data_IF_922700231909
#
_entry.id   IF_922700231909
#
_cell.length_a   1.000
_cell.length_b   1.000
_cell.length_c   1.000
_cell.angle_alpha   90.00
_cell.angle_beta   90.00
_cell.angle_gamma   90.00
#
_symmetry.space_group_name_H-M   'P 1'
#
loop_
_entity.id
_entity.type
_entity.pdbx_description
1 polymer ?
#
# COMPACT_ATOMS: atom_id res chain seq x y z
N UNK A 1 46.24 6.08 -11.46
CA UNK A 1 47.13 5.03 -10.13
C UNK A 1 46.58 4.21 -9.81
N UNK A 2 46.82 2.72 -10.00
CA UNK A 2 47.41 1.76 -9.49
C UNK A 2 47.09 1.07 -8.09
N UNK A 3 46.52 0.11 -7.72
CA UNK A 3 46.96 -1.25 -7.46
C UNK A 3 45.80 -1.83 -7.28
N UNK A 4 45.11 -3.08 -7.66
CA UNK A 4 45.54 -4.50 -8.06
C UNK A 4 45.21 -5.60 -6.89
N UNK A 5 45.02 -6.55 -7.11
CA UNK A 5 44.78 -8.10 -7.06
C UNK A 5 43.90 -8.19 -5.57
N UNK A 6 43.18 -9.31 -5.94
CA UNK A 6 43.37 -10.54 -6.28
C UNK A 6 42.91 -11.44 -4.84
N UNK A 7 42.17 -12.35 -5.01
CA UNK A 7 42.06 -13.54 -4.42
C UNK A 7 40.41 -14.35 -4.71
N UNK A 8 40.57 -15.24 -5.87
CA UNK A 8 40.18 -16.04 -6.26
C UNK A 8 40.15 -17.43 -4.86
N UNK A 9 38.68 -18.03 -4.44
CA UNK A 9 39.09 -18.84 -3.71
C UNK A 9 38.00 -19.57 -4.20
N UNK A 10 38.14 -20.76 -4.66
CA UNK A 10 37.32 -21.89 -5.34
C UNK A 10 36.55 -22.54 -3.96
N UNK A 11 35.25 -23.35 -4.37
CA UNK A 11 34.89 -24.33 -3.89
C UNK A 11 34.59 -25.10 -4.98
N UNK A 12 35.26 -25.71 -6.05
CA UNK A 12 34.95 -27.00 -7.04
C UNK A 12 34.24 -28.21 -5.66
N UNK A 13 32.80 -28.35 -5.74
CA UNK A 13 32.14 -29.61 -5.87
C UNK A 13 32.01 -30.05 -6.99
N UNK A 14 32.51 -31.41 -7.82
CA UNK A 14 32.22 -32.62 -8.09
C UNK A 14 30.79 -32.48 -8.69
N UNK A 15 30.39 -32.08 -9.52
CA UNK A 15 29.52 -32.97 -11.16
C UNK A 15 29.87 -33.91 -11.61
N UNK A 16 30.15 -35.08 -11.00
CA UNK A 16 30.28 -36.28 -11.62
C UNK A 16 29.80 -36.28 -13.14
N UNK A 17 30.19 -35.59 -14.57
CA UNK A 17 29.46 -35.99 -15.56
C UNK A 17 29.72 -37.66 -16.18
N UNK A 18 29.30 -38.23 -16.01
CA UNK A 18 29.04 -39.40 -16.49
C UNK A 18 29.14 -39.33 -18.23
N UNK A 19 30.43 -40.10 -18.82
CA UNK A 19 30.47 -40.38 -19.92
C UNK A 19 29.49 -41.30 -20.47
N UNK A 20 28.68 -40.93 -21.44
CA UNK A 20 27.97 -41.82 -22.30
C UNK A 20 28.61 -42.04 -23.63
N UNK A 21 29.46 -43.03 -23.68
CA UNK A 21 29.91 -43.08 -25.16
C UNK A 21 28.68 -43.78 -25.80
N UNK A 22 28.58 -42.64 -26.94
CA UNK A 22 27.92 -43.31 -28.15
C UNK A 22 27.99 -44.23 -29.19
N UNK A 23 27.95 -45.25 -29.27
CA UNK A 23 28.76 -46.43 -30.22
C UNK A 23 27.96 -46.08 -31.69
N UNK A 24 29.11 -45.86 -32.14
CA UNK A 24 29.11 -46.13 -33.99
C UNK A 24 28.11 -46.76 -34.70
N UNK A 25 27.23 -48.01 -33.82
CA UNK A 25 26.21 -48.57 -34.49
C UNK A 25 24.77 -47.93 -34.35
N UNK A 26 24.68 -46.79 -33.19
CA UNK A 26 23.38 -46.19 -33.07
C UNK A 26 22.62 -45.13 -34.51
N UNK A 27 24.00 -45.25 -35.06
CA UNK A 27 23.64 -44.33 -36.32
C UNK A 27 23.02 -44.74 -37.51
N UNK A 28 23.57 -45.40 -37.39
CA UNK A 28 23.05 -46.48 -38.85
C UNK A 28 21.20 -46.94 -38.77
N UNK A 29 20.59 -47.07 -37.48
CA UNK A 29 19.42 -47.44 -37.07
C UNK A 29 18.42 -46.14 -37.36
N UNK A 30 18.41 -44.92 -37.92
CA UNK A 30 17.11 -44.02 -37.82
C UNK A 30 17.02 -43.50 -35.90
N UNK A 31 17.09 -43.84 -35.31
CA UNK A 31 16.87 -43.78 -34.05
C UNK A 31 17.28 -42.61 -33.63
N UNK A 32 17.12 -41.16 -33.21
CA UNK A 32 17.25 -40.38 -32.43
C UNK A 32 16.83 -40.71 -31.01
N UNK A 33 17.56 -40.41 -30.28
CA UNK A 33 17.96 -41.04 -28.61
C UNK A 33 17.06 -39.54 -27.92
N UNK A 34 15.56 -39.45 -27.68
CA UNK A 34 14.78 -38.72 -27.32
C UNK A 34 15.60 -38.62 -25.72
N UNK A 35 16.48 -37.39 -25.76
CA UNK A 35 16.91 -37.32 -24.07
C UNK A 35 16.08 -36.89 -23.39
N UNK A 36 14.80 -37.05 -23.32
CA UNK A 36 13.66 -36.97 -22.31
C UNK A 36 13.05 -37.76 -21.72
N UNK A 37 13.76 -39.16 -21.33
CA UNK A 37 13.06 -39.85 -20.36
C UNK A 37 13.09 -39.24 -18.86
N UNK A 38 11.43 -38.87 -18.97
CA UNK A 38 10.94 -38.95 -17.63
C UNK A 38 11.14 -39.84 -16.54
N UNK A 39 12.17 -39.02 -15.87
CA UNK A 39 12.45 -39.54 -13.96
C UNK A 39 11.90 -38.49 -13.67
N UNK A 40 10.64 -38.83 -13.06
CA UNK A 40 9.76 -38.55 -12.29
C UNK A 40 10.28 -38.47 -10.41
N UNK A 41 11.05 -37.78 -10.35
CA UNK A 41 11.56 -37.43 -8.79
C UNK A 41 10.31 -36.41 -8.29
N UNK A 42 8.78 -36.65 -7.90
CA UNK A 42 8.05 -36.07 -7.03
C UNK A 42 8.94 -35.84 -5.50
N UNK A 43 9.22 -34.51 -5.58
CA UNK A 43 9.59 -33.87 -4.18
C UNK A 43 7.94 -34.12 -3.06
N UNK A 44 8.11 -34.73 -2.04
CA UNK A 44 7.13 -34.93 -1.28
C UNK A 44 6.70 -33.72 -0.58
N UNK A 45 6.87 -32.49 -0.58
CA UNK A 45 6.38 -31.21 -0.04
C UNK A 45 5.37 -30.26 -0.75
N UNK A 46 4.88 -30.78 -2.49
CA UNK A 46 4.35 -30.00 -3.17
C UNK A 46 2.66 -30.93 -3.70
N UNK A 47 2.14 -31.88 -2.83
CA UNK A 47 1.37 -32.64 -3.24
C UNK A 47 -0.05 -32.55 -2.35
N UNK A 48 -0.02 -31.04 -2.61
CA UNK A 48 -1.60 -30.61 -2.04
C UNK A 48 -1.34 -28.84 -2.08
N UNK A 49 -0.91 -28.50 -2.85
CA UNK A 49 -1.00 -26.63 -3.52
C UNK A 49 -1.89 -26.56 -4.03
N UNK A 50 -2.53 -25.32 -4.55
CA UNK A 50 -3.40 -24.97 -5.34
C UNK A 50 -2.78 -24.97 -6.60
N UNK A 51 -1.14 -25.03 -7.06
CA UNK A 51 -0.67 -24.87 -7.76
C UNK A 51 -0.13 -25.70 -8.55
N UNK A 52 -0.81 -26.70 -8.17
CA UNK A 52 -1.02 -28.18 -8.99
C UNK A 52 -1.53 -28.12 -10.37
N UNK A 53 -2.58 -27.24 -10.76
CA UNK A 53 -3.18 -27.10 -11.92
C UNK A 53 -2.36 -26.15 -12.86
N UNK A 54 -0.97 -25.77 -12.13
CA UNK A 54 -0.34 -24.72 -13.29
C UNK A 54 0.84 -25.99 -14.39
N UNK A 55 0.88 -27.00 -13.38
CA UNK A 55 2.15 -27.71 -14.14
C UNK A 55 1.67 -28.70 -15.53
N UNK A 56 0.32 -28.76 -15.76
CA UNK A 56 -0.31 -29.33 -17.23
C UNK A 56 -0.48 -28.67 -17.90
N UNK A 57 -0.32 -29.14 -19.37
CA UNK A 57 -0.02 -28.19 -20.51
C UNK A 57 -1.57 -27.68 -21.17
N UNK A 58 -1.52 -27.06 -22.19
CA UNK A 58 -3.07 -26.01 -22.30
C UNK A 58 -4.24 -27.28 -22.71
N UNK A 59 -3.91 -28.43 -22.76
CA UNK A 59 -5.38 -29.25 -22.44
C UNK A 59 -5.94 -29.48 -21.34
N UNK A 60 -5.31 -29.31 -20.14
CA UNK A 60 -5.41 -29.70 -18.68
C UNK A 60 -6.14 -28.43 -18.05
N UNK A 61 -5.66 -26.78 -18.57
CA UNK A 61 -6.59 -25.96 -18.66
C UNK A 61 -8.22 -25.78 -18.90
N UNK A 62 -8.57 -26.36 -19.95
CA UNK A 62 -9.59 -26.60 -20.65
C UNK A 62 -10.86 -27.42 -20.48
N UNK A 63 -9.88 -27.99 -19.49
CA UNK A 63 -10.81 -29.56 -18.61
C UNK A 63 -11.52 -28.85 -16.93
N UNK A 64 -13.02 -29.88 -17.08
CA UNK A 64 -13.77 -28.92 -16.05
C UNK A 64 -13.06 -28.67 -14.42
N UNK A 65 -12.44 -29.84 -14.14
CA UNK A 65 -11.50 -29.54 -13.42
C UNK A 65 -10.17 -28.46 -13.13
N UNK A 66 -9.68 -28.61 -14.27
CA UNK A 66 -8.71 -27.30 -14.66
C UNK A 66 -9.08 -26.04 -15.08
N UNK A 67 -10.46 -25.65 -15.25
CA UNK A 67 -11.22 -24.74 -15.00
C UNK A 67 -11.20 -24.33 -13.50
N UNK A 68 -12.04 -25.42 -12.97
CA UNK A 68 -11.91 -24.95 -12.09
C UNK A 68 -10.47 -24.32 -10.78
N UNK A 69 -9.79 -25.01 -11.03
CA UNK A 69 -7.91 -24.35 -10.68
C UNK A 69 -7.77 -23.36 -10.95
N UNK A 70 -7.77 -23.16 -12.37
CA UNK A 70 -7.46 -21.96 -13.27
C UNK A 70 -8.08 -20.53 -12.92
N UNK A 71 -9.96 -20.45 -12.39
CA UNK A 71 -10.00 -19.59 -11.85
C UNK A 71 -9.90 -19.48 -10.11
N UNK A 72 -9.88 -20.43 -9.31
CA UNK A 72 -9.39 -20.35 -7.98
C UNK A 72 -8.08 -19.47 -8.31
N UNK A 73 -7.14 -19.54 -8.84
CA UNK A 73 -5.74 -19.30 -9.00
C UNK A 73 -6.28 -17.77 -9.36
N UNK A 74 -6.87 -17.61 -10.44
CA UNK A 74 -7.13 -16.07 -10.87
C UNK A 74 -7.59 -14.96 -9.95
N UNK A 75 -8.70 -15.84 -9.00
CA UNK A 75 -9.69 -15.22 -7.91
C UNK A 75 -8.09 -14.64 -6.61
N UNK A 76 -7.31 -15.50 -6.17
CA UNK A 76 -6.63 -15.65 -5.57
C UNK A 76 -5.25 -14.23 -6.03
N UNK A 77 -5.14 -14.24 -7.09
CA UNK A 77 -4.08 -13.41 -7.91
C UNK A 77 -5.12 -11.89 -7.83
N UNK A 78 -6.25 -11.68 -7.66
CA UNK A 78 -6.81 -10.68 -7.96
C UNK A 78 -7.30 -10.50 -6.66
N UNK A 79 -7.52 -11.18 -5.52
CA UNK A 79 -7.50 -10.46 -4.11
C UNK A 79 -6.34 -10.09 -3.86
N UNK A 80 -5.27 -10.86 -4.16
CA UNK A 80 -3.91 -10.45 -3.85
C UNK A 80 -3.60 -9.18 -4.08
N UNK A 81 -3.93 -8.83 -5.82
CA UNK A 81 -3.38 -7.59 -6.32
C UNK A 81 -4.51 -6.49 -5.52
N UNK A 82 -5.65 -6.60 -5.24
CA UNK A 82 -6.76 -5.25 -4.52
C UNK A 82 -6.10 -5.35 -2.76
N UNK A 83 -5.55 -6.29 -2.16
CA UNK A 83 -4.85 -6.03 -0.68
C UNK A 83 -4.30 -4.91 -0.45
N UNK A 84 -3.43 -4.55 -1.48
CA UNK A 84 -2.42 -3.60 -0.69
C UNK A 84 -3.02 -1.89 -0.70
N UNK A 85 -4.55 -2.07 -2.23
CA UNK A 85 -5.07 -0.75 -2.20
C UNK A 85 -6.21 -0.83 -0.94
N UNK A 86 -6.86 -1.71 -0.22
CA UNK A 86 -7.76 -2.11 0.38
C UNK A 86 -7.22 -1.59 1.84
N UNK A 87 -5.66 -2.24 2.05
CA UNK A 87 -5.04 -1.72 3.28
C UNK A 87 -4.42 -0.27 3.32
N UNK A 88 -4.00 0.67 2.18
CA UNK A 88 -4.06 1.99 2.14
C UNK A 88 -5.14 2.76 2.36
N UNK A 89 -6.35 2.11 2.08
CA UNK A 89 -7.58 3.19 1.93
C UNK A 89 -8.09 2.76 3.12
N UNK A 90 -8.02 1.56 4.39
CA UNK A 90 -8.65 1.99 5.59
C UNK A 90 -7.39 2.31 6.61
N UNK A 91 -6.43 2.37 6.16
CA UNK A 91 -5.12 3.35 7.44
C UNK A 91 -5.21 4.99 6.47
N UNK A 92 -4.79 5.81 7.71
CA UNK A 92 -4.36 7.09 7.64
C UNK A 92 -3.57 7.24 6.46
N UNK A 93 -2.98 6.32 5.41
CA UNK A 93 -2.43 6.80 4.43
C UNK A 93 -2.84 7.91 3.57
N UNK A 94 -4.03 7.97 3.42
CA UNK A 94 -4.50 8.42 2.05
C UNK A 94 -4.39 10.19 3.11
N UNK A 95 -4.83 10.88 4.26
CA UNK A 95 -4.62 11.85 4.97
C UNK A 95 -2.99 12.09 4.67
N UNK A 96 -2.26 11.21 4.76
CA UNK A 96 -0.61 12.02 4.77
C UNK A 96 -0.66 12.10 3.70
N UNK A 97 -0.50 11.25 2.29
CA UNK A 97 -0.28 11.39 1.15
C UNK A 97 -0.80 12.78 0.34
N UNK A 98 -1.92 12.89 0.58
CA UNK A 98 -2.89 14.06 -0.05
C UNK A 98 -2.14 15.31 0.76
N UNK A 99 -1.64 15.56 1.91
CA UNK A 99 -1.58 16.64 2.81
C UNK A 99 0.09 16.77 2.35
N UNK A 100 0.76 15.62 2.33
CA UNK A 100 1.94 15.89 1.49
C UNK A 100 2.09 16.58 0.31
N UNK A 101 1.06 16.33 -0.50
CA UNK A 101 1.09 16.56 -2.10
C UNK A 101 0.42 17.91 -2.27
N UNK A 102 -0.39 18.14 -1.17
CA UNK A 102 -0.63 19.58 -1.08
C UNK A 102 0.36 20.59 -0.77
N UNK A 103 1.23 20.27 0.50
CA UNK A 103 2.29 20.82 0.93
C UNK A 103 3.38 21.38 -0.48
N UNK A 104 3.67 20.01 -0.99
CA UNK A 104 4.79 20.46 -2.73
C UNK A 104 4.15 20.87 -3.98
N UNK A 105 2.66 21.21 -3.56
CA UNK A 105 2.18 22.16 -4.64
C UNK A 105 2.24 23.57 -3.96
N UNK A 106 2.01 23.63 -2.51
CA UNK A 106 1.98 25.05 -2.40
C UNK A 106 3.21 25.95 -2.29
N UNK A 107 4.47 24.95 -2.32
CA UNK A 107 5.55 25.80 -1.94
C UNK A 107 6.02 25.92 -3.71
N UNK A 108 5.35 25.84 -4.30
CA UNK A 108 5.72 25.74 -6.08
C UNK A 108 6.92 24.75 -6.66
N UNK A 109 7.12 23.87 -5.96
CA UNK A 109 7.85 22.49 -6.63
C UNK A 109 7.41 21.50 -7.48
N UNK A 110 6.95 21.47 -8.36
CA UNK A 110 6.57 20.53 -9.59
C UNK A 110 6.91 18.92 -9.77
N UNK A 111 8.36 19.23 -9.31
CA UNK A 111 9.02 17.94 -9.62
C UNK A 111 9.89 17.60 -8.18
N UNK A 112 10.28 18.08 -7.07
CA UNK A 112 10.77 18.23 -5.96
C UNK A 112 9.62 18.60 -4.72
N UNK A 113 10.17 17.41 -3.81
CA UNK A 113 10.74 16.24 -3.51
C UNK A 113 10.10 15.00 -4.02
N UNK A 114 11.19 14.14 -5.00
CA UNK A 114 10.33 13.34 -5.98
C UNK A 114 9.51 12.85 -5.36
N UNK A 115 8.24 12.01 -6.13
CA UNK A 115 6.86 11.39 -5.83
C UNK A 115 6.94 10.01 -5.08
N UNK A 116 8.40 9.17 -5.14
CA UNK A 116 9.09 8.30 -4.07
C UNK A 116 9.10 8.53 -2.81
N UNK A 117 9.88 9.50 -2.66
CA UNK A 117 9.86 9.91 -1.30
C UNK A 117 8.96 10.34 -0.47
N UNK A 118 7.74 11.06 -1.30
CA UNK A 118 6.74 11.73 -0.51
C UNK A 118 5.85 10.19 -0.22
N UNK A 119 5.51 9.38 -1.17
CA UNK A 119 4.91 8.31 -0.67
C UNK A 119 5.77 7.22 0.52
N UNK A 120 7.30 7.26 0.28
CA UNK A 120 7.96 6.64 1.46
C UNK A 120 7.89 7.25 2.96
N UNK A 121 7.83 8.90 2.92
CA UNK A 121 7.73 9.67 4.28
C UNK A 121 6.13 9.05 4.30
N UNK A 122 5.09 9.19 3.60
CA UNK A 122 3.87 9.15 4.22
C UNK A 122 3.15 7.33 4.48
N UNK A 123 4.26 6.33 4.28
CA UNK A 123 4.30 4.74 4.20
C UNK A 123 4.84 4.63 5.74
N UNK A 124 6.00 5.66 6.06
CA UNK A 124 6.15 5.08 7.45
C UNK A 124 5.68 6.22 8.53
N UNK A 125 4.94 7.01 8.30
CA UNK A 125 4.41 7.65 9.04
C UNK A 125 3.08 7.01 9.16
N UNK A 126 2.19 6.25 8.52
CA UNK A 126 1.27 5.64 8.34
C UNK A 126 1.76 3.89 9.25
N UNK A 127 2.65 3.33 9.20
CA UNK A 127 3.16 2.55 9.90
C UNK A 127 3.56 2.77 11.48
N UNK A 128 3.97 4.29 11.78
CA UNK A 128 3.95 4.52 13.29
C UNK A 128 2.53 4.89 13.90
N UNK A 129 1.87 5.43 12.93
CA UNK A 129 0.59 5.99 13.63
C UNK A 129 -0.35 4.57 13.32
N UNK A 130 -0.27 3.67 12.81
CA UNK A 130 -0.96 2.23 12.60
C UNK A 130 -0.28 1.63 13.78
N UNK A 131 0.74 1.55 14.41
CA UNK A 131 1.78 0.79 14.84
C UNK A 131 0.79 0.00 16.43
N UNK A 132 0.06 0.75 17.02
CA UNK A 132 -0.89 0.03 18.01
C UNK A 132 -1.90 -0.90 17.62
N UNK A 133 -3.20 -0.35 16.42
CA UNK A 133 -3.70 -1.19 16.10
C UNK A 133 -3.36 -2.47 15.07
N UNK A 134 -2.25 -2.59 14.59
CA UNK A 134 -1.74 -3.71 14.31
C UNK A 134 -1.05 -4.78 15.15
N UNK A 135 -0.63 -4.16 16.13
CA UNK A 135 -0.47 -4.86 17.54
C UNK A 135 -1.67 -5.18 17.95
N UNK A 136 -2.85 -5.05 18.30
CA UNK A 136 -4.00 -5.59 18.35
C UNK A 136 -4.48 -6.12 17.63
N UNK A 137 -4.80 -6.25 16.03
CA UNK A 137 -4.48 -7.43 15.15
C UNK A 137 -4.24 -8.43 15.52
N UNK A 138 -2.48 -8.49 15.95
CA UNK A 138 -1.88 -9.37 15.93
C UNK A 138 -2.14 -10.14 16.87
N UNK A 139 -2.39 -10.06 18.36
CA UNK A 139 -2.68 -10.04 19.62
C UNK A 139 -3.71 -11.01 19.57
N UNK A 140 -5.08 -10.72 18.75
CA UNK A 140 -6.88 -10.42 18.98
C UNK A 140 -6.74 -11.33 17.92
N UNK A 141 -5.77 -11.61 16.67
CA UNK A 141 -6.60 -12.33 15.74
C UNK A 141 -5.28 -13.55 15.53
N UNK A 142 -4.03 -12.78 14.82
CA UNK A 142 -3.58 -13.77 14.34
C UNK A 142 -2.80 -14.59 15.31
N UNK A 143 -2.55 -14.32 16.81
CA UNK A 143 -1.58 -15.05 17.68
C UNK A 143 -2.84 -16.42 17.93
N UNK A 144 -3.94 -15.89 18.40
CA UNK A 144 -4.88 -16.90 18.66
C UNK A 144 -4.97 -17.92 17.48
N UNK A 145 -5.21 -17.61 16.35
CA UNK A 145 -5.17 -18.33 15.34
C UNK A 145 -4.22 -19.15 14.87
N UNK A 146 -2.86 -18.93 15.08
CA UNK A 146 -1.27 -19.58 15.42
C UNK A 146 -1.13 -20.44 16.01
N UNK A 147 -1.91 -20.63 17.53
CA UNK A 147 -1.95 -20.86 18.61
C UNK A 147 -2.57 -22.68 18.23
N UNK A 148 -1.85 -23.53 18.52
CA UNK A 148 -2.66 -25.07 18.48
C UNK A 148 -3.40 -25.20 19.99
N UNK A 149 -3.18 -24.55 21.15
CA UNK A 149 -4.01 -24.76 21.73
C UNK A 149 -5.32 -24.39 21.94
N UNK A 150 -5.25 -22.96 21.10
CA UNK A 150 -6.60 -22.45 20.84
C UNK A 150 -7.48 -22.53 19.44
N UNK A 151 -8.46 -23.07 19.40
CA UNK A 151 -9.40 -23.87 18.16
C UNK A 151 -10.20 -22.60 17.67
N UNK A 152 -9.53 -21.57 17.05
CA UNK A 152 -10.05 -20.45 16.35
C UNK A 152 -10.44 -20.76 15.01
N UNK A 153 -11.41 -20.44 14.48
CA UNK A 153 -11.74 -20.38 12.95
C UNK A 153 -11.24 -19.64 12.14
N UNK A 154 -11.54 -19.40 10.65
CA UNK A 154 -10.80 -18.42 10.28
C UNK A 154 -11.90 -17.68 9.96
N UNK A 155 -13.19 -17.33 10.31
CA UNK A 155 -13.97 -16.51 10.31
C UNK A 155 -13.95 -15.49 11.80
N UNK A 156 -13.65 -16.33 12.78
CA UNK A 156 -13.77 -15.86 14.34
C UNK A 156 -12.49 -15.12 13.95
N UNK A 157 -10.91 -15.55 13.73
CA UNK A 157 -9.96 -14.72 13.12
C UNK A 157 -10.29 -13.34 12.78
N UNK A 158 -10.92 -13.38 11.70
CA UNK A 158 -11.07 -12.27 10.61
C UNK A 158 -12.31 -11.46 11.19
N UNK A 159 -13.04 -11.71 11.77
CA UNK A 159 -14.00 -10.89 13.01
C UNK A 159 -13.30 -10.90 14.00
N UNK A 160 -12.15 -10.82 14.54
CA UNK A 160 -11.70 -10.34 15.57
C UNK A 160 -11.01 -9.65 14.72
N UNK A 161 -9.76 -9.61 13.89
CA UNK A 161 -9.06 -8.76 13.30
C UNK A 161 -9.57 -7.37 12.64
N UNK A 162 -10.66 -7.47 12.76
CA UNK A 162 -11.40 -6.53 11.74
C UNK A 162 -11.76 -5.66 13.00
N UNK A 163 -12.31 -5.56 13.81
CA UNK A 163 -12.73 -4.69 15.67
C UNK A 163 -11.76 -3.64 15.39
N UNK A 164 -10.18 -3.69 15.40
CA UNK A 164 -9.28 -2.73 15.89
C UNK A 164 -9.24 -1.58 14.42
N UNK A 165 -9.72 -2.17 13.78
CA UNK A 165 -9.52 -1.68 12.43
C UNK A 165 -10.83 -1.09 11.88
N UNK A 166 -11.86 -1.49 12.60
CA UNK A 166 -13.29 -0.70 12.44
C UNK A 166 -13.51 0.26 13.40
N UNK A 167 -12.59 0.46 15.42
CA UNK A 167 -12.75 1.42 15.94
C UNK A 167 -11.64 1.98 15.53
N UNK A 168 -10.46 2.31 14.81
CA UNK A 168 -9.34 3.26 14.27
C UNK A 168 -10.54 3.94 13.32
N UNK A 169 -11.19 3.41 12.26
CA UNK A 169 -11.92 4.25 11.30
C UNK A 169 -13.20 5.01 12.13
N UNK A 170 -13.61 4.38 13.07
CA UNK A 170 -14.56 5.62 13.81
C UNK A 170 -14.11 6.44 14.75
N UNK A 171 -13.45 6.04 15.36
CA UNK A 171 -12.64 7.36 16.06
C UNK A 171 -12.06 8.08 15.31
N UNK A 172 -11.44 8.03 14.07
CA UNK A 172 -10.67 9.34 13.52
C UNK A 172 -11.54 9.89 12.62
N UNK A 173 -13.07 9.34 12.41
CA UNK A 173 -14.35 10.19 11.98
C UNK A 173 -14.66 11.25 13.01
N UNK A 174 -14.88 10.27 14.22
CA UNK A 174 -15.20 11.30 15.27
C UNK A 174 -14.16 12.28 15.50
N UNK A 175 -13.26 12.21 15.91
CA UNK A 175 -11.97 13.46 15.92
C UNK A 175 -12.43 14.10 14.61
N UNK A 176 -12.66 13.80 13.82
CA UNK A 176 -12.02 14.84 12.52
C UNK A 176 -13.81 15.67 12.74
N UNK A 177 -15.12 15.01 13.79
CA UNK A 177 -16.18 16.21 13.91
C UNK A 177 -16.88 15.50 12.41
N UNK A 178 -16.56 14.35 11.38
CA UNK A 178 -17.06 14.33 10.43
C UNK A 178 -18.27 13.38 10.68
N UNK A 179 -19.37 12.93 11.44
CA UNK A 179 -20.52 12.38 11.76
C UNK A 179 -22.19 12.34 10.83
N UNK A 180 -21.79 13.62 10.08
CA UNK A 180 -22.45 13.39 9.18
C UNK A 180 -22.96 12.62 7.75
N UNK A 181 -21.11 12.35 7.15
CA UNK A 181 -20.72 11.26 6.61
C UNK A 181 -20.91 9.97 6.56
N UNK A 182 -21.29 9.33 7.55
CA UNK A 182 -21.69 8.17 8.08
C UNK A 182 -22.89 7.74 8.33
N UNK A 183 -24.19 8.83 8.59
CA UNK A 183 -25.43 9.66 8.55
C UNK A 183 -25.94 9.81 6.65
N UNK A 184 -25.03 10.24 5.94
CA UNK A 184 -25.24 10.16 4.59
C UNK A 184 -25.37 8.81 4.02
N UNK A 185 -24.29 8.14 4.15
CA UNK A 185 -24.16 6.70 3.49
C UNK A 185 -25.31 5.82 4.05
N UNK A 186 -24.80 5.66 5.18
CA UNK A 186 -26.90 5.18 5.82
C UNK A 186 -27.95 5.24 5.70
N UNK A 187 -28.12 6.45 5.50
CA UNK A 187 -29.51 6.84 4.57
C UNK A 187 -30.02 6.31 3.71
N UNK A 188 -28.80 6.70 2.79
CA UNK A 188 -28.94 5.50 1.01
C UNK A 188 -28.83 4.39 1.39
N UNK A 189 -28.06 3.79 2.54
CA UNK A 189 -28.26 2.08 2.19
C UNK A 189 -29.56 1.23 2.70
N UNK A 190 -30.25 2.06 3.54
CA UNK A 190 -31.70 2.00 4.41
C UNK A 190 -32.33 2.88 5.09
N UNK A 191 -33.19 4.43 4.03
CA UNK A 191 -33.79 4.89 4.45
C UNK A 191 -34.63 5.36 5.64
N UNK A 192 -35.30 3.78 5.64
CA UNK A 192 -36.29 3.46 6.64
C UNK A 192 -35.49 3.24 8.08
N UNK A 193 -33.99 2.55 8.32
CA UNK A 193 -33.67 1.96 9.38
C UNK A 193 -33.52 3.54 10.48
N UNK A 194 -33.72 2.68 11.35
CA UNK A 194 -33.33 4.07 12.74
C UNK A 194 -31.47 3.90 12.60
N UNK A 195 -31.00 5.30 12.61
CA UNK A 195 -29.40 5.37 12.79
C UNK A 195 -29.16 5.09 13.83
N UNK A 196 -27.84 4.28 13.46
CA UNK A 196 -27.20 3.68 14.67
C UNK A 196 -26.94 4.23 15.95
N UNK A 197 -26.74 3.53 17.19
CA UNK A 197 -26.42 4.73 18.09
C UNK A 197 -24.70 4.46 18.72
N UNK A 198 -24.07 3.21 17.82
CA UNK A 198 -22.72 3.75 17.94
C UNK A 198 -22.64 2.98 16.89
N UNK A 199 -21.02 3.35 16.77
CA UNK A 199 -20.04 3.14 15.80
C UNK A 199 -19.83 1.78 15.21
N UNK A 200 -20.12 0.68 16.43
CA UNK A 200 -20.11 -0.67 16.52
C UNK A 200 -21.53 -2.11 15.92
N UNK A 201 -22.52 -0.66 15.56
CA UNK A 201 -23.75 -1.12 14.97
C UNK A 201 -23.40 -0.80 13.04
N UNK A 202 -22.47 0.39 12.94
CA UNK A 202 -22.74 0.43 11.64
C UNK A 202 -21.96 -0.39 10.77
N UNK A 203 -22.43 -0.95 9.41
CA UNK A 203 -21.90 -1.84 8.85
C UNK A 203 -20.64 -1.43 8.15
N UNK A 204 -19.60 -2.23 7.83
CA UNK A 204 -18.41 -1.66 7.25
C UNK A 204 -18.84 -1.11 5.71
N UNK A 205 -19.64 -1.75 5.19
CA UNK A 205 -20.09 -1.14 4.02
C UNK A 205 -20.29 0.70 3.84
N UNK A 206 -20.73 0.76 4.79
CA UNK A 206 -21.07 2.42 5.35
C UNK A 206 -19.71 3.07 6.02
N UNK A 207 -18.96 2.51 6.54
CA UNK A 207 -18.21 2.92 7.05
C UNK A 207 -16.97 3.01 6.74
N UNK A 208 -16.66 2.27 5.62
CA UNK A 208 -15.45 2.73 4.37
C UNK A 208 -15.74 3.71 3.53
N UNK A 209 -16.62 3.75 3.11
CA UNK A 209 -16.94 4.80 2.38
C UNK A 209 -16.69 6.29 2.99
N UNK A 210 -17.66 6.49 4.25
CA UNK A 210 -17.91 7.27 5.14
C UNK A 210 -16.40 7.97 5.74
N UNK A 211 -15.28 7.02 5.71
CA UNK A 211 -14.10 6.88 6.50
C UNK A 211 -13.12 7.45 5.51
N UNK A 212 -13.25 7.05 4.18
CA UNK A 212 -12.45 7.85 2.96
C UNK A 212 -12.68 9.24 2.85
N UNK A 213 -14.19 9.53 2.78
CA UNK A 213 -14.79 10.77 2.79
C UNK A 213 -14.32 11.81 3.97
N UNK A 214 -14.24 11.19 4.62
CA UNK A 214 -13.87 11.97 6.65
C UNK A 214 -12.48 12.73 6.24
N UNK A 215 -11.74 11.81 5.57
CA UNK A 215 -10.11 11.55 5.80
C UNK A 215 -9.61 12.12 4.23
N UNK A 216 -10.53 12.53 3.33
CA UNK A 216 -10.45 13.70 2.12
C UNK A 216 -10.82 14.79 3.11
N UNK A 217 -11.78 15.23 3.35
CA UNK A 217 -12.43 16.21 3.83
C UNK A 217 -11.22 17.45 5.19
N UNK A 218 -10.79 16.18 5.52
CA UNK A 218 -9.55 16.36 6.89
C UNK A 218 -8.77 16.73 5.99
N UNK A 219 -7.71 15.94 5.16
CA UNK A 219 -6.95 15.70 4.53
C UNK A 219 -6.95 17.98 3.69
N UNK A 220 -7.78 17.77 3.18
CA UNK A 220 -8.29 19.09 2.10
C UNK A 220 -7.84 20.46 3.69
N UNK A 221 -8.76 19.92 4.44
CA UNK A 221 -8.66 21.40 5.26
C UNK A 221 -7.10 21.40 5.65
N UNK A 222 -6.63 20.55 6.17
CA UNK A 222 -5.26 20.60 6.35
C UNK A 222 -4.51 21.17 5.37
N UNK A 223 -4.61 20.32 4.25
CA UNK A 223 -4.01 21.40 3.25
C UNK A 223 -3.87 22.46 2.85
N UNK A 224 -5.36 23.05 2.54
CA UNK A 224 -5.44 24.57 2.60
C UNK A 224 -5.17 25.54 3.79
N UNK A 225 -4.92 25.28 5.17
CA UNK A 225 -4.21 26.08 6.59
C UNK A 225 -2.68 25.78 5.85
N UNK A 226 -2.34 24.69 5.10
CA UNK A 226 -0.62 24.89 5.04
C UNK A 226 -0.24 25.61 3.73
N UNK A 227 -1.30 25.91 2.70
CA UNK A 227 -1.25 26.56 1.68
C UNK A 227 -1.02 27.86 1.62
N UNK A 228 -2.44 28.36 2.84
CA UNK A 228 -2.40 29.84 3.08
C UNK A 228 -0.91 30.73 3.18
N UNK A 229 -0.20 30.60 3.84
CA UNK A 229 1.28 31.32 3.99
C UNK A 229 1.50 31.61 2.57
N UNK A 230 2.00 30.12 2.24
CA UNK A 230 2.21 30.29 0.28
C UNK A 230 1.65 31.17 -0.39
N UNK A 231 0.20 31.00 -0.46
CA UNK A 231 -0.55 31.98 -1.37
C UNK A 231 -0.29 33.75 -0.86
N UNK A 232 -0.52 33.79 0.19
CA UNK A 232 -0.15 35.57 0.98
C UNK A 232 1.50 35.89 0.11
N UNK A 233 2.22 34.84 -0.41
CA UNK A 233 3.78 34.94 -0.49
C UNK A 233 3.16 35.64 -1.83
N UNK A 234 2.66 34.38 -3.01
CA UNK A 234 2.54 34.36 -4.33
C UNK A 234 1.54 36.15 -4.44
N UNK A 235 0.64 36.72 -3.43
CA UNK A 235 -0.12 37.99 -3.79
C UNK A 235 0.90 38.95 -3.73
N UNK A 236 1.39 39.10 -2.78
CA UNK A 236 2.68 39.58 -2.32
C UNK A 236 3.52 40.09 -3.47
N UNK A 237 3.91 39.32 -3.96
CA UNK A 237 5.18 39.26 -4.91
C UNK A 237 4.53 39.96 -5.90
N UNK A 238 2.92 38.96 -6.57
CA UNK A 238 2.36 39.43 -7.47
C UNK A 238 1.95 40.96 -7.81
N UNK A 239 1.52 41.77 -6.64
CA UNK A 239 1.59 42.67 -6.61
C UNK A 239 2.84 43.96 -6.45
N UNK A 240 3.92 43.40 -6.51
CA UNK A 240 5.08 44.41 -6.34
C UNK A 240 5.66 43.99 -7.79
N UNK A 241 5.02 42.95 -8.07
CA UNK A 241 5.53 42.90 -9.89
C UNK A 241 4.83 43.80 -10.70
N UNK A 242 3.98 43.55 -10.83
CA UNK A 242 2.91 43.94 -11.68
C UNK A 242 3.47 45.78 -11.36
N UNK A 243 3.35 46.08 -10.39
CA UNK A 243 3.47 47.95 -9.85
C UNK A 243 4.62 48.31 -10.14
N UNK A 244 5.61 47.15 -10.72
CA UNK A 244 6.91 47.65 -11.28
C UNK A 244 6.71 47.50 -12.13
N UNK A 245 5.82 47.09 -13.30
CA UNK A 245 5.59 47.13 -14.91
C UNK A 245 6.01 46.00 -15.27
N UNK A 246 6.66 44.73 -14.52
CA UNK A 246 6.62 43.31 -15.40
C UNK A 246 5.92 42.60 -15.62
N UNK A 247 5.19 42.96 -16.82
CA UNK A 247 4.13 41.45 -17.03
C UNK A 247 4.70 40.80 -17.56
N UNK A 248 5.42 40.60 -18.21
CA UNK A 248 6.17 39.52 -19.05
C UNK A 248 6.97 38.42 -17.96
N UNK A 249 7.27 38.22 -16.91
CA UNK A 249 7.52 37.69 -16.12
C UNK A 249 6.28 36.66 -14.90
N UNK A 250 6.44 35.70 -15.26
CA UNK A 250 5.03 35.26 -14.33
C UNK A 250 5.54 34.97 -12.55
N UNK A 251 4.54 36.00 -12.14
CA UNK A 251 5.26 36.21 -10.47
C UNK A 251 5.31 34.63 -9.57
N UNK A 252 5.19 33.77 -9.85
CA UNK A 252 5.41 32.71 -9.16
C UNK A 252 6.44 32.03 -9.77
N UNK A 253 7.13 32.22 -10.64
CA UNK A 253 9.09 32.17 -10.56
C UNK A 253 9.54 32.94 -9.65
N UNK A 254 9.26 34.25 -9.66
CA UNK A 254 9.45 35.28 -8.57
C UNK A 254 9.64 34.46 -7.34
N UNK A 255 7.86 34.24 -6.79
CA UNK A 255 7.53 33.81 -5.34
C UNK A 255 8.54 32.97 -4.67
N UNK A 256 8.93 31.97 -5.13
CA UNK A 256 9.60 30.60 -5.35
C UNK A 256 10.66 30.79 -4.09
N UNK A 257 11.64 31.90 -4.60
CA UNK A 257 12.73 31.90 -3.64
C UNK A 257 12.23 32.13 -1.97
N UNK A 258 11.41 32.80 -1.66
CA UNK A 258 10.65 33.41 -0.80
C UNK A 258 9.75 32.45 0.04
N UNK A 259 9.19 31.73 -0.80
CA UNK A 259 8.65 30.33 -0.56
C UNK A 259 9.15 29.16 -0.05
N UNK A 260 10.13 28.84 -0.48
CA UNK A 260 11.89 28.15 0.24
C UNK A 260 11.92 28.65 1.51
N UNK A 261 12.69 29.91 1.37
CA UNK A 261 13.09 30.48 2.39
C UNK A 261 12.02 30.90 3.44
N UNK A 262 10.49 30.69 3.70
CA UNK A 262 9.62 30.74 4.40
C UNK A 262 9.79 29.40 5.30
N UNK A 263 9.66 28.15 4.24
CA UNK A 263 9.31 27.22 4.09
C UNK A 263 10.60 26.88 5.48
N UNK A 264 12.06 26.88 5.03
CA UNK A 264 13.10 26.60 6.01
C UNK A 264 12.98 27.24 7.61
N UNK A 265 12.59 28.76 7.23
CA UNK A 265 12.88 29.73 7.93
C UNK A 265 12.29 29.47 9.76
N UNK A 266 10.47 28.41 9.29
CA UNK A 266 9.79 28.47 9.72
C UNK A 266 10.00 26.45 9.87
N UNK A 267 10.61 25.99 9.92
CA UNK A 267 10.76 24.54 10.13
C UNK A 267 9.89 23.94 9.84
N UNK A 268 9.28 24.09 8.40
CA UNK A 268 7.93 23.95 7.74
C UNK A 268 7.66 22.53 7.84
N UNK A 269 8.77 21.34 7.76
CA UNK A 269 8.94 19.93 7.49
C UNK A 269 8.39 19.42 9.01
N UNK A 270 9.12 19.97 10.42
CA UNK A 270 8.95 19.86 11.64
C UNK A 270 6.89 20.39 11.97
N UNK A 271 6.48 21.40 11.46
CA UNK A 271 5.62 21.83 11.60
C UNK A 271 4.09 21.00 10.51
N UNK A 272 5.03 20.34 9.67
CA UNK A 272 3.69 19.55 8.89
C UNK A 272 3.48 17.92 9.49
N UNK A 273 4.53 17.53 9.88
CA UNK A 273 4.61 16.24 10.41
C UNK A 273 3.78 16.29 12.17
N UNK A 274 3.97 17.49 12.61
CA UNK A 274 3.54 17.61 13.88
C UNK A 274 1.71 17.44 13.56
N UNK A 275 1.49 18.50 12.85
CA UNK A 275 0.28 18.74 12.57
C UNK A 275 -0.48 17.70 11.96
N UNK A 276 -0.01 16.80 11.33
CA UNK A 276 -0.25 15.10 10.87
C UNK A 276 -0.70 14.60 12.06
N UNK A 277 0.57 14.37 12.68
CA UNK A 277 0.70 13.29 13.95
C UNK A 277 -0.62 14.06 14.62
N UNK A 278 -0.88 15.58 15.29
CA UNK A 278 -1.99 15.50 16.16
C UNK A 278 -3.67 15.56 15.85
N UNK A 279 -3.54 15.52 14.21
CA UNK A 279 -4.51 14.95 13.67
C UNK A 279 -5.41 13.85 14.38
N UNK A 280 -4.26 13.12 14.58
CA UNK A 280 -4.75 11.56 14.42
C UNK A 280 -5.19 11.42 15.98
N UNK A 281 -5.19 12.39 17.08
CA UNK A 281 -5.58 12.55 18.28
C UNK A 281 -4.04 11.59 19.13
N UNK A 282 -3.89 11.85 20.60
CA UNK A 282 -3.42 11.14 21.31
C UNK A 282 -3.42 9.11 21.18
N UNK A 283 -3.42 8.47 20.38
CA UNK A 283 -3.58 6.94 20.06
C UNK A 283 -2.74 6.71 21.60
N UNK A 284 -2.02 7.12 22.41
CA UNK A 284 -1.54 6.65 24.06
C UNK A 284 -2.57 6.49 25.01
#
# INVERSE_FOLDING_TARGET
>A
CLFLTGTTCALAQGVSMGQTSVSEQDIANGQVPTIFSKSGSSLPILENTPLDGLGGGPESWTSPEGLSSSLQVLLLLTVLSLAPAVLLMTTCYVRIIIVLGLLRQAIGLQSLPPSQVMTSIALFMTLFVMSPVWSRVYNDAIKPYTDPQVSMTMEEAYEAGSIPIREFMSRQIDVAGNHDDVHLFYQYMDPDAPLPSSFEDVPLRVLLPAYILSELKTAFLMGFQIYLPFLIVDLVVASVTISMGMLMLPPQVISLPFKLLLFVLVDGWRLVVQMLMDSFGTML
#
